data_IF_503660317079
#
_entry.id   IF_503660317079
#
_cell.length_a   1.000
_cell.length_b   1.000
_cell.length_c   1.000
_cell.angle_alpha   90.00
_cell.angle_beta   90.00
_cell.angle_gamma   90.00
#
_symmetry.space_group_name_H-M   'P 1'
#
loop_
_entity.id
_entity.type
_entity.pdbx_description
1 polymer ?
#
# COMPACT_ATOMS: atom_id res chain seq x y z
N UNK A 1 -4.59 9.94 19.81
CA UNK A 1 -5.85 10.18 20.23
C UNK A 1 -6.45 8.93 20.94
N UNK A 2 -7.07 8.43 22.03
CA UNK A 2 -7.82 7.65 23.03
C UNK A 2 -8.68 6.69 21.93
N UNK A 3 -9.08 5.69 21.78
CA UNK A 3 -10.20 4.72 21.35
C UNK A 3 -11.47 5.11 21.22
N UNK A 4 -12.20 5.09 20.67
CA UNK A 4 -13.52 5.67 20.74
C UNK A 4 -14.82 4.67 21.10
N UNK A 5 -13.92 3.63 21.01
CA UNK A 5 -14.82 1.88 21.81
C UNK A 5 -13.73 0.92 22.46
N UNK A 6 -14.24 0.46 23.37
CA UNK A 6 -12.98 -0.36 24.33
C UNK A 6 -12.95 -1.82 22.96
N UNK A 7 -11.95 -2.87 24.09
CA UNK A 7 -11.78 -4.07 23.07
C UNK A 7 -12.73 -5.13 23.18
N UNK A 8 -13.90 -4.87 24.27
CA UNK A 8 -14.76 -5.44 24.80
C UNK A 8 -15.52 -5.46 23.50
N UNK A 9 -16.46 -3.94 22.90
CA UNK A 9 -17.10 -3.18 22.20
C UNK A 9 -16.52 -3.72 20.67
N UNK A 10 -15.00 -3.90 20.37
CA UNK A 10 -14.87 -4.02 19.44
C UNK A 10 -14.88 -5.65 19.29
N UNK A 11 -14.55 -6.58 19.86
CA UNK A 11 -14.98 -8.15 20.35
C UNK A 11 -16.40 -7.78 19.40
N UNK A 12 -17.56 -7.48 20.42
CA UNK A 12 -18.94 -7.39 20.06
C UNK A 12 -19.11 -7.40 18.34
N UNK A 13 -18.62 -5.96 18.46
CA UNK A 13 -18.65 -5.29 16.71
C UNK A 13 -18.22 -6.48 15.53
N UNK A 14 -16.90 -6.98 16.01
CA UNK A 14 -16.56 -7.90 15.06
C UNK A 14 -17.70 -9.23 15.03
N UNK A 15 -18.00 -9.92 15.88
CA UNK A 15 -19.22 -11.13 15.69
C UNK A 15 -20.73 -10.64 14.78
N UNK A 16 -21.04 -9.35 14.57
CA UNK A 16 -21.86 -8.68 13.82
C UNK A 16 -22.12 -9.01 12.47
N UNK A 17 -23.13 -9.76 11.96
CA UNK A 17 -23.17 -10.14 10.36
C UNK A 17 -24.26 -9.94 9.60
N UNK A 18 -25.14 -9.19 10.36
CA UNK A 18 -26.72 -8.37 9.62
C UNK A 18 -25.28 -7.27 8.96
N UNK A 19 -26.09 -7.12 7.85
CA UNK A 19 -25.86 -5.55 6.97
C UNK A 19 -26.44 -4.76 7.25
N UNK A 20 -27.74 -4.67 7.65
CA UNK A 20 -28.01 -2.86 8.51
C UNK A 20 -27.22 -2.84 9.62
N UNK A 21 -26.66 -3.61 10.50
CA UNK A 21 -26.02 -3.24 11.43
C UNK A 21 -24.80 -2.84 11.61
N UNK A 22 -24.46 -3.55 10.29
CA UNK A 22 -22.70 -2.97 10.06
C UNK A 22 -22.91 -2.20 9.28
N UNK A 23 -23.81 -1.27 8.49
CA UNK A 23 -23.98 -0.01 7.66
C UNK A 23 -24.34 0.85 8.67
N UNK A 24 -25.09 0.53 10.16
CA UNK A 24 -24.71 1.66 10.88
C UNK A 24 -23.67 1.91 12.02
N UNK A 25 -22.72 0.94 11.94
CA UNK A 25 -21.39 0.77 12.26
C UNK A 25 -20.59 1.30 11.25
N UNK A 26 -20.99 1.48 9.50
CA UNK A 26 -20.24 2.57 8.71
C UNK A 26 -20.24 3.98 9.00
N UNK A 27 -21.73 4.12 8.75
CA UNK A 27 -22.18 5.70 9.39
C UNK A 27 -21.21 5.56 10.39
N UNK A 28 -21.57 5.45 11.67
CA UNK A 28 -20.40 5.73 12.91
C UNK A 28 -19.16 6.30 12.47
N UNK A 29 -18.58 5.34 11.60
CA UNK A 29 -17.16 5.25 11.18
C UNK A 29 -16.93 6.67 10.35
N UNK A 30 -18.05 6.92 9.49
CA UNK A 30 -18.16 7.92 8.29
C UNK A 30 -18.05 8.93 9.45
N UNK A 31 -19.30 9.06 10.32
CA UNK A 31 -18.90 10.58 11.14
C UNK A 31 -17.80 10.83 11.76
N UNK A 32 -16.95 10.04 11.97
CA UNK A 32 -15.55 10.02 12.92
C UNK A 32 -14.76 10.59 11.55
N UNK A 33 -14.82 9.63 10.92
CA UNK A 33 -13.86 10.48 10.04
C UNK A 33 -14.36 11.91 9.25
N UNK A 34 -15.19 11.96 8.97
CA UNK A 34 -15.73 13.77 8.84
C UNK A 34 -15.46 14.47 9.56
N UNK A 35 -15.76 14.27 10.83
CA UNK A 35 -15.32 15.19 11.97
C UNK A 35 -13.83 15.31 12.25
N UNK A 36 -13.10 14.66 11.48
CA UNK A 36 -11.72 14.92 11.91
C UNK A 36 -10.66 14.99 10.40
N UNK A 37 -11.54 14.53 9.54
CA UNK A 37 -10.82 15.18 7.80
C UNK A 37 -11.80 15.71 7.30
N UNK A 38 -12.84 16.36 7.23
CA UNK A 38 -13.72 16.73 6.29
C UNK A 38 -13.58 16.05 5.18
N UNK A 39 -13.66 16.90 4.09
CA UNK A 39 -13.62 16.16 2.73
C UNK A 39 -11.92 15.53 2.21
N UNK A 40 -11.06 16.04 3.37
CA UNK A 40 -9.65 15.65 2.62
C UNK A 40 -9.68 14.28 2.37
N UNK A 41 -8.56 13.84 1.12
CA UNK A 41 -8.28 12.78 0.72
C UNK A 41 -6.49 12.39 0.88
N UNK A 42 -5.89 11.30 0.91
CA UNK A 42 -4.57 11.17 0.87
C UNK A 42 -4.31 9.62 0.10
N UNK A 43 -4.44 10.54 -1.25
CA UNK A 43 -3.67 9.76 -2.71
C UNK A 43 -2.74 9.39 -2.58
N UNK A 44 -2.37 8.11 -2.62
CA UNK A 44 -0.49 7.64 -2.95
C UNK A 44 -0.36 6.58 -3.87
N UNK A 45 0.78 6.97 -4.90
CA UNK A 45 1.40 5.76 -5.51
C UNK A 45 2.51 5.45 -4.83
N UNK A 46 3.25 4.18 -5.71
CA UNK A 46 4.27 3.53 -5.31
C UNK A 46 5.21 3.19 -6.05
N UNK A 47 6.25 3.44 -6.19
CA UNK A 47 7.13 2.20 -6.90
C UNK A 47 8.03 1.28 -6.24
N UNK A 48 8.18 -0.22 -7.15
CA UNK A 48 8.91 -1.19 -6.51
C UNK A 48 10.39 -0.96 -6.63
N UNK A 49 10.86 -0.16 -6.16
CA UNK A 49 12.50 0.65 -6.61
C UNK A 49 13.18 -1.05 -6.25
N UNK A 50 13.16 -1.68 -5.53
CA UNK A 50 14.07 -2.95 -5.36
C UNK A 50 13.21 -4.42 -5.76
N UNK A 51 13.10 -4.79 -6.69
CA UNK A 51 12.28 -6.25 -6.61
C UNK A 51 12.91 -7.99 -6.19
N UNK A 52 11.95 -8.66 -5.45
CA UNK A 52 12.60 -9.97 -5.57
C UNK A 52 13.74 -10.34 -4.98
N UNK A 53 13.72 -11.87 -4.67
CA UNK A 53 14.97 -12.40 -3.72
C UNK A 53 14.90 -12.10 -2.49
N UNK A 54 13.97 -12.00 -1.83
CA UNK A 54 13.93 -11.14 -0.21
C UNK A 54 14.03 -12.67 0.33
N UNK A 55 14.94 -12.24 1.39
CA UNK A 55 16.08 -13.18 2.56
C UNK A 55 14.59 -13.85 3.61
N UNK A 56 13.80 -13.18 3.37
CA UNK A 56 12.60 -12.94 4.56
C UNK A 56 11.68 -14.37 4.03
N UNK A 57 10.87 -15.31 5.33
CA UNK A 57 10.13 -16.02 4.56
C UNK A 57 8.65 -15.44 5.14
N UNK A 58 7.85 -14.30 5.02
CA UNK A 58 6.64 -13.69 5.28
C UNK A 58 5.94 -14.41 4.37
N UNK A 59 4.45 -15.13 4.91
CA UNK A 59 3.89 -16.21 4.53
C UNK A 59 3.05 -15.94 3.11
N UNK A 60 2.42 -14.49 3.19
CA UNK A 60 2.12 -13.69 2.25
C UNK A 60 2.81 -13.24 1.47
N UNK A 61 4.18 -12.85 1.10
CA UNK A 61 5.13 -12.37 0.40
C UNK A 61 5.49 -13.12 -0.45
N UNK A 62 4.97 -13.07 -2.17
CA UNK A 62 5.65 -13.41 -3.41
C UNK A 62 7.11 -12.98 -3.44
N UNK A 63 7.21 -12.04 -3.28
CA UNK A 63 8.74 -11.67 -3.59
C UNK A 63 9.92 -12.73 -2.40
N UNK A 64 9.15 -13.55 -1.22
CA UNK A 64 9.97 -14.05 -0.66
C UNK A 64 10.84 -15.77 -1.27
N UNK A 65 12.16 -15.66 -1.04
CA UNK A 65 13.08 -16.06 -1.76
C UNK A 65 12.34 -17.37 -1.31
N UNK A 66 12.15 -17.78 -0.30
CA UNK A 66 11.25 -19.37 0.23
C UNK A 66 9.38 -19.51 -0.39
N UNK A 67 8.74 -18.70 -1.39
CA UNK A 67 7.98 -18.27 -2.16
C UNK A 67 8.44 -19.05 -3.38
N UNK A 68 7.29 -19.86 -3.79
CA UNK A 68 6.95 -20.59 -5.19
C UNK A 68 6.84 -19.64 -6.05
N UNK A 69 5.91 -18.86 -5.65
CA UNK A 69 4.94 -17.43 -6.51
C UNK A 69 6.06 -17.11 -7.67
N UNK A 70 5.60 -16.90 -8.56
CA UNK A 70 6.20 -16.26 -9.73
C UNK A 70 6.38 -14.43 -9.26
N UNK A 71 7.51 -13.45 -9.26
CA UNK A 71 7.33 -12.22 -9.25
C UNK A 71 8.81 -11.67 -9.95
N UNK A 72 8.29 -10.51 -10.72
CA UNK A 72 9.26 -9.82 -10.99
C UNK A 72 10.12 -9.85 -10.40
N UNK A 73 11.67 -9.91 -10.88
CA UNK A 73 13.16 -9.15 -10.23
C UNK A 73 13.95 -8.39 -10.63
N UNK A 74 14.23 -7.43 -10.02
CA UNK A 74 15.26 -6.56 -10.59
C UNK A 74 16.19 -6.01 -9.36
N UNK A 75 17.24 -5.27 -9.70
CA UNK A 75 18.01 -4.49 -8.97
C UNK A 75 17.42 -3.56 -8.96
N UNK A 76 18.25 -2.49 -7.58
CA UNK A 76 18.11 -1.10 -6.84
C UNK A 76 17.96 -0.35 -8.22
N UNK A 77 16.39 0.36 -8.02
CA UNK A 77 16.40 1.52 -9.30
C UNK A 77 17.73 2.40 -9.20
N UNK A 78 17.82 3.36 -10.32
CA UNK A 78 18.51 4.11 -10.37
C UNK A 78 17.44 6.08 -9.70
N UNK A 79 18.34 6.81 -9.26
CA UNK A 79 17.85 7.98 -8.63
C UNK A 79 16.83 8.60 -9.70
N UNK A 80 17.01 8.74 -11.14
CA UNK A 80 16.95 9.10 -12.20
C UNK A 80 15.33 8.02 -12.59
N UNK A 81 15.66 7.34 -12.19
CA UNK A 81 14.24 6.17 -12.89
C UNK A 81 13.50 6.11 -11.37
N UNK A 82 13.62 6.56 -10.17
CA UNK A 82 12.76 6.85 -9.28
C UNK A 82 11.95 8.14 -9.61
N UNK A 83 12.78 9.10 -10.17
CA UNK A 83 12.20 10.56 -10.51
C UNK A 83 11.26 9.91 -11.61
N UNK A 84 11.41 9.60 -12.44
CA UNK A 84 10.58 9.22 -13.91
C UNK A 84 9.27 8.28 -13.37
N UNK A 85 9.25 7.63 -11.90
CA UNK A 85 8.25 6.84 -11.75
C UNK A 85 7.12 8.21 -10.62
N UNK A 86 7.95 9.09 -10.33
CA UNK A 86 7.39 9.87 -9.46
C UNK A 86 6.81 11.26 -10.15
N UNK A 87 7.49 11.47 -11.59
CA UNK A 87 6.51 12.31 -12.54
C UNK A 87 5.16 11.67 -12.85
N UNK A 88 5.07 10.25 -13.07
CA UNK A 88 3.90 9.34 -13.52
C UNK A 88 3.12 9.68 -12.39
N UNK A 89 3.65 9.60 -11.07
CA UNK A 89 2.73 9.36 -10.15
C UNK A 89 1.93 10.76 -10.01
N UNK A 90 2.44 11.79 -10.16
CA UNK A 90 2.35 13.39 -10.14
C UNK A 90 1.33 13.04 -10.91
N UNK A 91 1.53 13.27 -12.14
CA UNK A 91 0.77 13.38 -13.50
C UNK A 91 -0.52 12.38 -13.32
N UNK A 92 -0.52 10.94 -12.73
CA UNK A 92 -1.71 10.51 -12.03
C UNK A 92 -2.40 10.64 -10.92
N UNK A 93 -2.11 11.92 -10.01
CA UNK A 93 -3.08 12.88 -8.94
C UNK A 93 -2.52 12.17 -7.93
N UNK A 94 -1.24 11.89 -7.87
CA UNK A 94 -1.23 11.32 -6.53
C UNK A 94 -0.36 12.30 -5.40
N UNK A 95 -0.93 12.33 -4.51
CA UNK A 95 -0.23 13.25 -2.86
C UNK A 95 1.34 13.32 -2.58
N UNK A 96 1.02 11.49 -2.38
CA UNK A 96 2.32 10.99 -1.89
C UNK A 96 2.79 9.75 -2.66
N UNK A 97 3.88 9.77 -2.37
CA UNK A 97 5.23 8.89 -3.54
C UNK A 97 5.86 7.77 -2.50
N UNK A 98 6.05 6.66 -2.71
CA UNK A 98 6.12 6.05 -2.12
C UNK A 98 7.77 5.21 -2.61
N UNK A 99 8.59 4.92 -2.00
CA UNK A 99 9.81 4.60 -2.68
C UNK A 99 9.72 2.67 -1.96
N UNK A 100 9.25 1.53 -2.38
CA UNK A 100 9.19 0.32 -1.70
C UNK A 100 10.09 -0.25 -2.39
N UNK A 101 11.18 -1.34 -1.24
CA UNK A 101 11.94 -2.16 -1.45
C UNK A 101 11.61 -3.52 -0.84
N UNK A 102 11.59 -4.83 -1.71
CA UNK A 102 12.21 -5.73 -0.52
C UNK A 102 13.36 -6.19 0.24
N UNK A 103 12.87 -6.90 0.85
CA UNK A 103 14.07 -7.12 2.35
C UNK A 103 14.55 -6.42 3.45
N UNK A 104 15.17 -7.26 4.22
CA UNK A 104 15.24 -6.79 5.83
C UNK A 104 15.49 -5.49 6.60
N UNK A 105 16.48 -5.02 5.07
CA UNK A 105 17.06 -4.01 5.27
C UNK A 105 17.93 -3.18 3.74
N UNK A 106 18.23 -1.58 3.92
CA UNK A 106 19.05 -1.67 2.62
C UNK A 106 20.53 -1.98 2.93
N UNK A 107 21.49 -2.29 1.44
CA UNK A 107 22.50 -2.26 1.76
C UNK A 107 23.25 -0.29 1.92
N UNK A 108 24.05 -0.02 1.92
CA UNK A 108 24.39 1.58 1.99
C UNK A 108 24.78 2.28 0.89
N UNK A 109 24.90 1.30 -0.67
CA UNK A 109 24.84 1.76 -1.68
C UNK A 109 23.13 1.58 -2.44
N UNK A 110 22.08 0.81 -1.64
CA UNK A 110 20.92 1.02 -2.35
C UNK A 110 20.32 2.15 -1.72
N UNK A 111 20.77 2.20 -0.24
CA UNK A 111 20.44 3.23 0.46
C UNK A 111 20.39 4.50 -0.13
N UNK A 112 21.64 5.13 -0.40
CA UNK A 112 21.94 6.21 -1.48
C UNK A 112 21.07 6.26 -2.19
N UNK A 113 21.15 4.98 -3.26
CA UNK A 113 19.94 5.38 -4.01
C UNK A 113 18.69 5.61 -3.97
N UNK A 114 18.46 5.42 -2.91
CA UNK A 114 17.16 5.91 -2.01
C UNK A 114 16.76 7.13 -1.92
N UNK A 115 18.21 7.87 -1.09
CA UNK A 115 18.23 9.22 -0.89
C UNK A 115 18.28 10.03 -1.76
N UNK A 116 19.27 9.79 -2.66
CA UNK A 116 19.64 10.74 -3.94
C UNK A 116 18.26 10.82 -4.92
N UNK A 117 17.46 9.77 -5.65
CA UNK A 117 16.40 9.61 -5.77
C UNK A 117 14.88 10.47 -5.23
N UNK A 118 15.18 10.23 -3.65
CA UNK A 118 14.21 11.44 -2.68
C UNK A 118 14.45 12.59 -2.95
N UNK A 119 15.82 13.26 -2.95
CA UNK A 119 16.21 14.50 -3.32
C UNK A 119 15.59 14.66 -4.77
N UNK A 120 15.94 14.43 -5.77
CA UNK A 120 15.67 14.54 -7.11
C UNK A 120 14.06 14.38 -7.22
N UNK A 121 12.98 13.77 -6.20
CA UNK A 121 11.32 14.01 -6.43
C UNK A 121 11.44 15.27 -5.66
N UNK A 122 11.85 15.86 -4.81
CA UNK A 122 11.67 16.88 -3.70
C UNK A 122 12.03 17.94 -5.07
N UNK A 123 13.02 18.11 -5.17
CA UNK A 123 13.33 19.28 -6.65
C UNK A 123 12.19 19.45 -7.69
N UNK A 124 11.95 18.51 -8.27
CA UNK A 124 11.37 18.00 -9.37
C UNK A 124 9.76 17.74 -9.56
N UNK A 125 9.25 17.61 -8.49
CA UNK A 125 7.63 16.92 -8.10
C UNK A 125 7.45 18.02 -7.02
N UNK A 126 5.97 17.98 -6.68
CA UNK A 126 5.47 18.48 -5.45
C UNK A 126 4.28 17.11 -4.51
N UNK A 127 5.23 15.74 -5.04
CA UNK A 127 4.96 15.02 -4.43
C UNK A 127 5.35 14.70 -3.05
N UNK A 128 4.78 14.54 -1.75
CA UNK A 128 5.10 13.64 -0.37
C UNK A 128 5.78 12.72 -0.47
N UNK A 129 6.84 12.68 0.35
CA UNK A 129 7.76 11.25 -0.25
C UNK A 129 7.74 10.50 0.85
N UNK A 130 7.61 9.19 0.67
CA UNK A 130 7.26 8.17 1.62
C UNK A 130 8.13 6.88 1.02
N UNK A 131 8.92 5.90 2.46
CA UNK A 131 9.79 5.16 1.89
C UNK A 131 8.93 3.78 2.87
N UNK A 132 9.32 2.55 2.16
CA UNK A 132 9.67 1.36 3.02
C UNK A 132 10.28 0.75 2.67
N UNK A 133 11.41 0.80 3.24
CA UNK A 133 13.04 0.06 3.09
C UNK A 133 13.38 -1.17 4.16
N UNK A 134 12.61 -1.80 4.72
CA UNK A 134 12.72 -2.59 5.89
C UNK A 134 13.29 -1.95 7.13
N UNK A 135 14.02 -2.56 8.06
CA UNK A 135 14.48 -2.41 9.57
C UNK A 135 15.38 -1.18 9.24
N UNK A 136 15.51 -0.88 10.09
CA UNK A 136 16.46 0.57 9.83
C UNK A 136 16.90 1.00 11.33
N UNK A 137 17.49 1.96 11.54
CA UNK A 137 18.16 2.34 13.05
C UNK A 137 17.94 4.08 12.81
N UNK A 138 17.80 4.80 14.23
CA UNK A 138 17.80 5.93 14.50
C UNK A 138 18.56 7.03 13.26
N UNK A 139 19.73 6.58 13.02
CA UNK A 139 20.80 6.88 12.23
C UNK A 139 20.16 7.26 10.72
N UNK A 140 19.92 5.71 10.06
CA UNK A 140 19.17 5.92 8.49
C UNK A 140 18.08 6.29 8.53
N UNK A 141 17.04 6.59 9.87
CA UNK A 141 16.17 7.28 9.68
C UNK A 141 15.97 9.12 9.83
N UNK A 142 17.06 9.19 10.23
CA UNK A 142 17.73 10.47 9.97
C UNK A 142 18.46 11.05 8.78
N UNK A 143 18.85 10.13 8.51
CA UNK A 143 19.24 10.41 6.88
C UNK A 143 18.34 10.13 5.99
N UNK A 144 16.94 9.58 5.97
CA UNK A 144 15.94 9.51 5.13
C UNK A 144 15.41 10.90 4.97
N UNK A 145 14.93 11.54 6.28
CA UNK A 145 14.67 13.16 6.69
C UNK A 145 15.31 13.98 6.24
N UNK A 146 16.51 13.75 6.35
CA UNK A 146 17.91 15.25 5.47
C UNK A 146 17.51 14.90 4.25
N UNK A 147 17.11 13.24 3.58
CA UNK A 147 16.96 13.75 1.96
C UNK A 147 15.42 13.85 1.33
N UNK A 148 14.71 14.36 2.53
CA UNK A 148 13.60 15.11 2.37
C UNK A 148 12.05 14.05 2.46
N UNK A 149 12.35 12.73 3.14
CA UNK A 149 11.25 11.83 3.00
C UNK A 149 10.41 12.31 4.48
N UNK A 150 9.14 12.30 4.59
CA UNK A 150 8.34 12.95 5.55
C UNK A 150 7.61 11.35 6.43
N UNK A 151 7.56 10.68 5.33
CA UNK A 151 6.93 9.22 6.02
C UNK A 151 7.47 7.99 5.73
N UNK A 152 7.83 7.02 6.97
CA UNK A 152 8.31 5.79 6.37
C UNK A 152 7.63 4.61 7.23
N UNK A 153 7.04 3.69 6.10
CA UNK A 153 6.02 2.90 6.06
C UNK A 153 6.95 1.65 6.54
N UNK A 154 6.49 0.80 7.68
CA UNK A 154 7.04 0.02 8.59
C UNK A 154 5.76 -1.16 9.54
N UNK A 155 4.69 -1.94 8.55
CA UNK A 155 3.57 -2.68 9.32
C UNK A 155 4.80 -3.12 9.99
N UNK A 156 3.44 -3.50 11.46
CA UNK A 156 3.29 -4.80 12.45
C UNK A 156 2.66 -6.37 11.83
N UNK A 157 2.00 -6.15 10.34
CA UNK A 157 1.38 -7.01 9.49
C UNK A 157 0.30 -7.89 10.57
N UNK A 158 0.27 -7.64 11.31
CA UNK A 158 -0.76 -8.54 12.37
C UNK A 158 -0.76 -8.97 13.83
N UNK A 159 -1.43 -9.59 14.95
CA UNK A 159 -1.23 -9.72 16.13
C UNK A 159 0.28 -10.00 16.34
N UNK A 160 0.77 -9.40 17.76
CA UNK A 160 2.08 -10.02 18.09
C UNK A 160 1.83 -11.60 18.71
N UNK A 161 0.68 -12.01 18.65
CA UNK A 161 0.30 -13.74 19.14
C UNK A 161 -0.18 -14.60 17.95
N UNK A 162 0.02 -14.00 17.11
CA UNK A 162 -0.02 -14.24 15.46
C UNK A 162 1.24 -14.87 14.70
N UNK A 163 1.86 -13.23 14.71
CA UNK A 163 3.13 -13.03 14.07
C UNK A 163 4.23 -14.42 13.59
N UNK A 164 4.31 -15.04 14.85
CA UNK A 164 5.24 -16.46 14.22
C UNK A 164 4.80 -16.96 13.13
N UNK A 165 3.22 -17.02 12.69
CA UNK A 165 2.60 -17.82 11.80
C UNK A 165 3.11 -17.17 10.59
N UNK A 166 3.39 -15.91 10.52
CA UNK A 166 3.54 -14.49 9.54
C UNK A 166 4.81 -14.54 8.84
N UNK A 167 5.76 -14.84 9.70
CA UNK A 167 7.53 -15.07 9.63
C UNK A 167 7.76 -15.31 10.90
N UNK A 168 9.00 -15.91 10.81
CA UNK A 168 10.17 -16.65 11.52
C UNK A 168 11.21 -16.21 11.20
N UNK A 169 12.19 -15.50 10.47
CA UNK A 169 13.03 -14.86 10.00
C UNK A 169 13.23 -13.21 10.77
N UNK A 170 12.03 -12.87 10.46
CA UNK A 170 11.88 -11.16 11.58
C UNK A 170 11.79 -11.84 12.71
N UNK A 171 11.44 -10.51 13.92
CA UNK A 171 10.48 -10.83 15.16
C UNK A 171 10.06 -9.69 14.98
N UNK A 172 8.61 -9.84 15.67
CA UNK A 172 7.85 -8.84 16.16
C UNK A 172 8.76 -7.89 16.56
N UNK A 173 9.34 -7.58 17.66
CA UNK A 173 9.87 -6.70 18.50
C UNK A 173 10.86 -5.84 17.61
N UNK A 174 11.59 -6.68 16.61
CA UNK A 174 12.15 -6.11 15.57
C UNK A 174 11.35 -4.99 15.03
N UNK A 175 9.85 -4.57 14.48
CA UNK A 175 9.27 -4.10 13.78
C UNK A 175 8.99 -2.80 14.75
N UNK A 176 8.35 -3.16 15.86
CA UNK A 176 8.73 -1.73 17.13
C UNK A 176 9.73 -1.23 16.87
N UNK A 177 11.08 -1.58 17.41
CA UNK A 177 12.01 -0.85 17.58
C UNK A 177 12.30 -0.28 16.23
N UNK A 178 11.83 -0.73 14.79
CA UNK A 178 12.37 0.13 13.55
C UNK A 178 11.63 1.27 13.68
N UNK A 179 9.92 1.21 14.31
CA UNK A 179 9.03 1.88 14.41
C UNK A 179 9.42 3.26 15.47
N UNK A 180 10.10 2.94 16.45
CA UNK A 180 10.23 3.61 17.17
C UNK A 180 11.92 4.59 16.56
N UNK A 181 12.49 3.96 15.91
CA UNK A 181 13.45 4.80 15.32
C UNK A 181 13.22 5.27 14.16
N UNK A 182 12.46 5.51 13.71
CA UNK A 182 11.65 6.69 13.01
C UNK A 182 10.73 7.54 13.63
N UNK A 183 9.80 7.02 14.19
CA UNK A 183 9.59 8.21 15.46
C UNK A 183 10.09 9.59 16.22
N UNK A 184 11.59 8.28 16.65
CA UNK A 184 12.98 9.09 17.19
C UNK A 184 13.76 9.95 16.33
N UNK A 185 13.68 9.92 14.91
CA UNK A 185 14.10 10.39 13.75
C UNK A 185 13.35 11.87 13.52
N UNK A 186 11.75 11.76 14.31
CA UNK A 186 11.13 12.94 13.69
C UNK A 186 10.25 12.66 12.33
N UNK A 187 10.01 11.63 11.62
CA UNK A 187 9.43 11.04 10.71
C UNK A 187 8.10 10.72 10.85
N UNK A 188 7.37 11.07 9.90
CA UNK A 188 5.50 10.31 9.95
C UNK A 188 5.76 9.12 10.42
N UNK A 189 5.18 8.25 11.03
CA UNK A 189 4.53 6.85 11.40
C UNK A 189 3.80 6.11 9.85
N UNK A 190 3.79 5.33 9.38
CA UNK A 190 3.07 4.49 8.65
C UNK A 190 2.80 3.34 8.77
N UNK A 191 2.19 2.66 9.38
CA UNK A 191 2.08 1.44 10.72
C UNK A 191 0.66 0.99 10.34
N UNK A 192 0.83 -0.38 9.81
CA UNK A 192 -0.68 -0.89 10.16
C UNK A 192 -0.62 -2.53 9.62
N UNK A 193 -1.25 -3.44 8.97
CA UNK A 193 -1.36 -4.82 9.11
C UNK A 193 -2.19 -5.38 7.54
N UNK A 194 -2.24 -6.53 7.71
CA UNK A 194 -3.18 -7.52 6.35
C UNK A 194 -4.00 -8.18 7.10
N UNK A 195 -5.23 -8.18 6.90
CA UNK A 195 -6.68 -8.76 7.15
C UNK A 195 -6.80 -9.93 6.47
N UNK A 196 -7.02 -11.11 7.06
CA UNK A 196 -7.33 -12.32 6.17
C UNK A 196 -5.83 -13.19 5.95
N UNK A 197 -4.72 -12.88 7.07
CA UNK A 197 -3.96 -13.43 7.13
C UNK A 197 -4.10 -15.28 7.35
N UNK A 198 -5.10 -15.49 8.22
CA UNK A 198 -5.53 -16.41 9.23
C UNK A 198 -5.28 -16.32 10.94
N UNK A 199 -5.71 -14.97 11.19
CA UNK A 199 -5.98 -14.37 12.63
C UNK A 199 -7.14 -14.66 12.88
N UNK A 200 -7.65 -14.20 14.05
CA UNK A 200 -8.80 -14.55 14.84
C UNK A 200 -9.32 -12.90 15.00
N UNK A 201 -10.81 -12.65 14.95
CA UNK A 201 -11.02 -11.64 15.72
C UNK A 201 -10.53 -10.72 16.71
N UNK A 202 -9.89 -11.74 17.83
CA UNK A 202 -9.26 -11.53 18.80
C UNK A 202 -8.50 -10.66 18.52
N UNK A 203 -7.87 -11.48 17.60
CA UNK A 203 -6.25 -10.95 16.97
C UNK A 203 -5.93 -9.89 16.18
N UNK A 204 -7.42 -9.40 15.57
CA UNK A 204 -7.31 -8.26 14.81
C UNK A 204 -7.76 -7.19 15.37
N UNK A 205 -8.65 -7.38 16.66
CA UNK A 205 -8.72 -6.64 17.76
C UNK A 205 -6.93 -6.42 18.46
N UNK A 206 -6.61 -7.19 18.74
CA UNK A 206 -5.02 -6.79 19.47
C UNK A 206 -4.34 -5.77 19.13
N UNK A 207 -4.30 -6.36 17.21
CA UNK A 207 -3.61 -5.83 16.43
C UNK A 207 -4.72 -4.37 16.09
N UNK A 208 -5.43 -3.80 16.38
CA UNK A 208 -5.68 -2.74 16.21
C UNK A 208 -5.97 -1.78 17.53
N UNK A 209 -5.51 -2.19 18.58
CA UNK A 209 -5.25 -1.70 19.71
C UNK A 209 -3.29 -1.60 20.17
N UNK A 210 -2.43 -2.37 19.39
CA UNK A 210 -1.52 -1.84 19.30
C UNK A 210 -1.06 -0.70 18.38
N UNK A 211 -1.75 -0.98 17.42
CA UNK A 211 -2.03 0.03 16.23
C UNK A 211 -2.19 1.74 17.82
N UNK A 212 -3.18 1.59 18.36
CA UNK A 212 -3.42 2.45 18.74
C UNK A 212 -2.39 3.01 19.94
N UNK A 213 -1.77 2.07 20.70
CA UNK A 213 -0.56 2.32 21.42
C UNK A 213 0.59 3.23 20.83
N UNK A 214 0.49 2.62 19.55
CA UNK A 214 1.54 3.36 18.53
C UNK A 214 1.18 4.79 18.27
N UNK A 215 -0.14 4.76 17.86
CA UNK A 215 -0.08 6.24 17.36
C UNK A 215 -0.15 6.70 16.42
N UNK A 216 0.03 6.19 15.32
CA UNK A 216 0.96 6.20 13.84
C UNK A 216 0.34 7.40 13.30
N UNK A 217 0.55 8.13 12.31
CA UNK A 217 -0.02 9.07 11.74
C UNK A 217 -0.50 8.80 10.44
N UNK A 218 -0.33 7.79 10.20
CA UNK A 218 -1.22 7.04 9.06
C UNK A 218 -1.49 5.47 9.06
N UNK A 219 -2.06 4.80 9.21
CA UNK A 219 -2.26 3.41 8.98
C UNK A 219 -3.14 2.36 7.94
N UNK A 220 -1.66 1.86 6.73
CA UNK A 220 -1.93 1.13 5.67
C UNK A 220 -3.09 0.23 6.61
N UNK A 221 -4.54 0.00 5.53
CA UNK A 221 -5.45 -1.66 5.33
C UNK A 221 -4.64 -2.30 4.33
N UNK A 222 -4.41 -3.56 4.25
CA UNK A 222 -4.03 -4.21 3.45
C UNK A 222 -5.17 -5.64 3.80
N UNK A 223 -5.58 -6.26 2.83
CA UNK A 223 -6.18 -7.47 2.80
C UNK A 223 -5.68 -8.55 1.97
N UNK A 224 -5.23 -10.02 2.63
CA UNK A 224 -4.68 -10.71 1.61
C UNK A 224 -4.88 -11.23 0.46
N UNK A 225 -4.17 -10.81 -0.34
CA UNK A 225 -3.66 -11.25 -1.80
C UNK A 225 -3.53 -12.31 -1.68
N UNK A 226 -4.25 -13.64 -1.76
CA UNK A 226 -4.14 -15.24 -1.81
C UNK A 226 -2.73 -15.16 -3.46
N UNK A 227 -1.62 -15.49 -3.17
CA UNK A 227 -0.82 -15.73 -4.13
C UNK A 227 -0.60 -17.10 -4.20
N UNK A 228 -0.33 -18.08 -5.26
CA UNK A 228 0.01 -19.60 -5.34
C UNK A 228 1.79 -19.46 -5.05
N UNK A 229 1.56 -20.57 -4.65
CA UNK A 229 3.30 -20.86 -4.33
C UNK A 229 3.54 -19.96 -2.69
N UNK A 230 2.84 -19.37 -2.62
CA UNK A 230 2.88 -18.47 -0.58
C UNK A 230 2.41 -19.34 -0.48
N UNK A 231 2.88 -19.23 1.42
CA UNK A 231 2.33 -20.24 2.25
C UNK A 231 1.08 -19.69 2.40
N UNK A 232 0.11 -18.34 2.29
CA UNK A 232 -0.90 -17.83 2.45
C UNK A 232 -1.84 -18.21 1.38
N UNK A 233 -0.95 -18.97 -0.07
CA UNK A 233 -1.44 -19.03 -1.92
C UNK A 233 -2.92 -19.46 -1.93
N UNK A 234 -3.10 -20.60 -0.81
CA UNK A 234 -4.23 -21.35 -1.29
C UNK A 234 -5.72 -20.93 -0.17
N UNK A 235 -5.58 -19.44 0.44
CA UNK A 235 -6.39 -19.01 1.38
C UNK A 235 -7.58 -18.39 0.48
N UNK A 236 -8.79 -18.44 0.40
CA UNK A 236 -10.15 -17.90 0.05
C UNK A 236 -9.72 -16.43 0.36
N UNK A 237 -10.44 -15.29 -0.51
CA UNK A 237 -10.24 -13.85 0.23
C UNK A 237 -11.17 -13.62 0.98
N UNK A 238 -11.03 -12.29 1.34
CA UNK A 238 -11.31 -12.01 2.46
C UNK A 238 -13.34 -11.34 2.10
N UNK A 239 -14.25 -11.71 2.54
CA UNK A 239 -15.83 -11.44 2.70
C UNK A 239 -16.13 -9.98 2.40
N UNK A 240 -16.21 -9.38 1.15
CA UNK A 240 -16.57 -7.97 1.42
C UNK A 240 -17.20 -7.25 2.55
N UNK A 241 -17.96 -7.87 2.80
CA UNK A 241 -18.96 -7.23 4.16
C UNK A 241 -18.02 -7.59 5.70
N UNK A 242 -17.29 -8.25 5.67
CA UNK A 242 -16.16 -8.29 6.54
C UNK A 242 -15.08 -7.31 6.42
N UNK A 243 -14.58 -7.20 5.49
CA UNK A 243 -13.33 -6.29 5.25
C UNK A 243 -14.07 -4.73 5.67
N UNK A 244 -15.34 -4.02 5.11
CA UNK A 244 -16.23 -2.86 5.18
C UNK A 244 -16.57 -2.99 6.92
N UNK A 245 -16.61 -3.70 7.54
CA UNK A 245 -16.64 -3.67 9.10
C UNK A 245 -15.54 -3.51 9.85
N UNK A 246 -14.53 -4.75 9.73
CA UNK A 246 -13.24 -4.60 10.59
C UNK A 246 -12.70 -2.92 10.20
N UNK A 247 -12.55 -2.41 8.99
CA UNK A 247 -12.28 -1.10 8.46
C UNK A 247 -12.96 -0.24 9.73
N UNK A 248 -14.58 -0.30 9.82
CA UNK A 248 -15.06 0.25 10.71
C UNK A 248 -14.84 0.91 12.01
N UNK A 249 -14.47 -0.75 12.73
CA UNK A 249 -14.45 -0.96 14.05
C UNK A 249 -12.84 -0.01 13.64
N UNK A 250 -11.75 -0.34 13.08
CA UNK A 250 -10.20 0.09 13.38
C UNK A 250 -10.77 1.64 12.82
N UNK A 251 -11.02 2.07 12.52
CA UNK A 251 -11.67 3.33 12.25
C UNK A 251 -12.56 4.18 13.66
N UNK A 252 -12.95 3.39 14.41
CA UNK A 252 -13.31 3.72 15.67
C UNK A 252 -12.20 3.75 16.86
N UNK A 253 -11.59 2.54 16.59
CA UNK A 253 -10.34 2.39 17.77
C UNK A 253 -8.88 3.60 17.27
N UNK A 254 -8.80 3.91 16.00
CA UNK A 254 -7.70 5.19 15.54
C UNK A 254 -8.53 6.01 14.98
N UNK A 255 -9.18 7.02 15.69
CA UNK A 255 -10.08 8.36 14.85
C UNK A 255 -9.00 9.50 14.73
N UNK A 256 -7.30 9.44 15.09
CA UNK A 256 -6.92 10.19 14.18
C UNK A 256 -6.10 10.20 13.54
N UNK A 257 -5.67 8.84 12.77
CA UNK A 257 -4.82 8.24 11.98
C UNK A 257 -5.46 8.66 10.19
N UNK A 258 -4.89 8.71 10.10
CA UNK A 258 -5.06 8.78 8.20
C UNK A 258 -5.08 6.94 7.51
N UNK A 259 -6.25 6.58 7.52
CA UNK A 259 -6.09 5.28 6.71
C UNK A 259 -6.08 5.80 5.50
N UNK A 260 -5.36 4.43 4.94
CA UNK A 260 -5.24 4.06 3.41
C UNK A 260 -5.00 2.37 2.88
N UNK A 261 -6.63 2.18 1.75
CA UNK A 261 -6.53 1.25 1.74
C UNK A 261 -5.51 0.81 0.50
N UNK A 262 -4.83 -0.44 0.44
CA UNK A 262 -3.55 -1.06 0.02
C UNK A 262 -3.72 -2.55 -0.80
N UNK A 263 -2.99 -3.07 -0.31
CA UNK A 263 -2.82 -4.27 -1.14
C UNK A 263 -4.05 -5.31 -0.88
N UNK A 264 -4.83 -5.86 -1.71
CA UNK A 264 -5.82 -7.22 -2.00
C UNK A 264 -7.04 -6.06 -2.16
N UNK A 265 -7.03 -4.58 -2.37
CA UNK A 265 -8.67 -4.06 -2.20
C UNK A 265 -8.92 -4.54 -3.28
N UNK A 266 -9.14 -4.27 -4.35
CA UNK A 266 -9.35 -4.85 -5.83
C UNK A 266 -10.18 -6.16 -5.59
N UNK A 267 -9.46 -7.20 -5.21
CA UNK A 267 -9.85 -8.43 -5.24
C UNK A 267 -10.88 -9.05 -4.07
N UNK A 268 -10.70 -8.35 -2.76
CA UNK A 268 -11.13 -8.37 -1.56
C UNK A 268 -12.77 -7.85 -1.25
N UNK A 269 -12.87 -6.66 -2.26
CA UNK A 269 -14.23 -5.66 -2.22
C UNK A 269 -14.96 -5.71 -2.67
N UNK A 270 -14.54 -5.85 -4.09
CA UNK A 270 -15.27 -5.42 -5.52
C UNK A 270 -16.09 -3.98 -5.73
N UNK A 271 -17.43 -4.70 -5.63
CA UNK A 271 -18.04 -3.58 -5.51
C UNK A 271 -18.83 -2.61 -4.50
N UNK A 272 -18.35 -3.17 -2.97
CA UNK A 272 -17.95 -3.07 -1.76
C UNK A 272 -17.05 -1.46 -1.82
N UNK A 273 -16.22 -1.57 -2.50
CA UNK A 273 -14.99 -0.11 -2.40
C UNK A 273 -14.98 1.00 -1.82
N UNK A 274 -16.49 1.40 -2.63
CA UNK A 274 -17.14 3.20 -2.05
C UNK A 274 -17.78 3.03 -0.76
N UNK A 275 -18.20 1.70 -0.26
CA UNK A 275 -18.56 1.76 1.01
C UNK A 275 -17.25 1.38 1.51
N UNK A 276 -16.37 0.47 1.50
CA UNK A 276 -15.29 0.85 2.30
C UNK A 276 -14.67 2.33 2.66
N UNK A 277 -14.65 3.15 1.47
CA UNK A 277 -14.41 4.71 1.99
C UNK A 277 -14.98 5.17 3.21
N UNK A 278 -16.62 5.38 2.97
CA UNK A 278 -17.99 4.89 4.04
C UNK A 278 -17.01 4.90 5.58
N UNK A 279 -16.92 3.31 5.32
CA UNK A 279 -16.04 2.89 6.88
C UNK A 279 -14.92 3.42 7.29
N UNK A 280 -14.72 4.67 6.64
CA UNK A 280 -13.49 5.31 7.19
C UNK A 280 -12.14 5.61 6.98
N UNK A 281 -12.15 5.20 5.31
CA UNK A 281 -10.64 5.53 4.52
C UNK A 281 -10.64 6.86 4.07
N UNK A 282 -9.44 7.27 4.29
CA UNK A 282 -9.00 8.25 3.97
C UNK A 282 -8.19 8.65 2.25
N UNK A 283 -7.40 7.57 1.90
CA UNK A 283 -7.52 7.69 0.70
C UNK A 283 -7.01 6.09 0.22
N UNK A 284 -6.15 6.07 -1.02
CA UNK A 284 -5.78 4.68 -1.61
C UNK A 284 -4.53 4.63 -2.10
N UNK A 285 -4.27 2.95 -2.16
CA UNK A 285 -2.43 3.27 -2.91
C UNK A 285 -3.27 3.16 -4.45
N UNK A 286 -3.05 4.13 -4.99
CA UNK A 286 -3.86 4.32 -6.63
C UNK A 286 -2.39 3.37 -7.44
N UNK A 287 -3.36 2.91 -8.47
CA UNK A 287 -2.30 2.17 -9.64
C UNK A 287 -1.84 0.95 -9.49
N UNK A 288 -0.45 0.78 -9.99
CA UNK A 288 -0.52 -0.93 -9.66
C UNK A 288 0.35 -1.24 -8.42
N UNK A 289 0.49 -2.40 -7.41
CA UNK A 289 0.84 -2.57 -6.46
C UNK A 289 2.40 -3.06 -6.86
N UNK A 290 3.11 -3.06 -5.57
CA UNK A 290 4.40 -4.30 -5.75
C UNK A 290 4.69 -5.47 -6.86
N UNK A 291 3.37 -6.20 -6.55
CA UNK A 291 3.23 -7.52 -7.63
C UNK A 291 2.02 -8.00 -8.18
N UNK A 292 1.32 -6.99 -7.91
CA UNK A 292 -0.02 -7.20 -9.29
C UNK A 292 -0.75 -5.82 -9.25
N UNK A 293 -1.63 -5.72 -10.24
CA UNK A 293 -1.99 -4.92 -10.87
C UNK A 293 -3.70 -4.19 -9.73
N UNK A 294 -3.26 -3.05 -9.80
CA UNK A 294 -4.38 -1.90 -9.05
C UNK A 294 -5.30 -1.65 -10.33
N UNK A 295 -6.21 -1.11 -9.62
CA UNK A 295 -7.21 0.05 -10.20
C UNK A 295 -6.46 1.28 -11.03
N UNK A 296 -7.55 1.56 -11.82
CA UNK A 296 -6.36 3.14 -13.05
C UNK A 296 -6.50 4.02 -11.69
N UNK A 297 -5.99 4.80 -11.60
CA UNK A 297 -5.60 6.18 -11.09
C UNK A 297 -7.24 7.03 -11.09
N UNK A 298 -7.68 6.81 -12.70
CA UNK A 298 -9.00 7.71 -12.57
C UNK A 298 -9.97 6.99 -11.82
N UNK A 299 -10.28 5.73 -11.90
CA UNK A 299 -11.19 5.00 -11.30
C UNK A 299 -11.79 5.36 -9.62
N UNK A 300 -10.33 5.02 -8.94
CA UNK A 300 -9.50 5.85 -7.91
C UNK A 300 -10.22 6.88 -7.50
N UNK A 301 -9.54 7.94 -8.65
CA UNK A 301 -10.44 9.55 -7.88
C UNK A 301 -11.46 9.25 -8.13
N UNK A 302 -12.53 8.94 -9.09
CA UNK A 302 -13.65 8.78 -9.43
C UNK A 302 -14.37 8.75 -8.17
N UNK A 303 -13.93 7.45 -7.77
CA UNK A 303 -14.71 7.07 -6.28
C UNK A 303 -14.89 7.78 -5.29
N UNK A 304 -14.20 8.85 -5.07
CA UNK A 304 -13.70 9.58 -4.13
C UNK A 304 -14.74 10.67 -4.02
N UNK A 305 -14.50 11.44 -5.19
CA UNK A 305 -15.23 12.18 -5.89
C UNK A 305 -16.57 12.51 -5.99
N UNK A 306 -17.06 11.10 -6.22
CA UNK A 306 -18.40 10.62 -6.29
C UNK A 306 -19.12 10.26 -4.81
N UNK A 307 -18.48 10.47 -3.66
CA UNK A 307 -18.89 10.59 -2.13
C UNK A 307 -18.44 12.11 -1.62
N UNK A 308 -18.43 13.21 -2.78
CA UNK A 308 -17.96 14.38 -2.23
C UNK A 308 -16.98 14.73 -1.59
N UNK A 309 -15.79 13.84 -1.69
CA UNK A 309 -14.54 13.93 -1.00
C UNK A 309 -13.42 14.86 -2.37
N UNK A 310 -12.82 14.94 -1.97
CA UNK A 310 -11.67 16.25 -2.21
C UNK A 310 -10.60 15.45 -3.06
N UNK A 311 -10.54 15.03 -4.15
CA UNK A 311 -9.02 14.55 -4.73
C UNK A 311 -8.47 15.41 -5.51
N UNK A 312 -8.94 16.45 -5.43
CA UNK A 312 -7.87 17.45 -6.36
C UNK A 312 -6.85 17.69 -5.51
N UNK A 313 -5.89 18.18 -6.03
CA UNK A 313 -4.74 19.22 -5.44
C UNK A 313 -4.79 19.90 -4.65
N UNK A 314 -4.95 19.86 -3.21
CA UNK A 314 -4.74 20.89 -2.43
C UNK A 314 -4.05 21.73 -2.07
N UNK A 315 -4.07 23.00 -1.96
CA UNK A 315 -2.94 23.69 -0.79
C UNK A 315 -3.19 23.65 0.74
N UNK A 316 -2.44 22.52 0.69
CA UNK A 316 -2.72 21.90 2.79
C UNK A 316 -4.02 21.98 3.38
N UNK A 317 -4.57 20.94 2.76
CA UNK A 317 -5.79 20.75 3.52
C UNK A 317 -6.06 19.97 4.47
N UNK A 318 -5.63 20.44 5.96
CA UNK A 318 -5.80 20.08 7.23
C UNK A 318 -5.18 19.46 8.11
N UNK A 319 -5.55 19.49 9.13
CA UNK A 319 -4.82 19.44 10.70
C UNK A 319 -3.17 19.04 11.43
N UNK A 320 -2.65 18.67 9.96
CA UNK A 320 -1.36 18.49 9.40
C UNK A 320 -0.73 19.04 8.80
N UNK A 321 -0.28 20.20 8.69
CA UNK A 321 0.57 21.16 7.03
C UNK A 321 1.26 20.01 6.58
N UNK A 322 1.20 20.02 5.08
CA UNK A 322 2.78 19.72 4.66
C UNK A 322 3.64 20.45 5.62
N UNK A 323 4.93 19.74 5.77
CA UNK A 323 5.70 19.98 5.75
C UNK A 323 6.43 20.53 4.06
N UNK A 324 6.01 21.92 4.04
CA UNK A 324 6.87 22.42 2.75
C UNK A 324 8.06 22.06 3.28
N UNK A 325 9.22 21.09 2.10
CA UNK A 325 10.47 21.23 2.36
C UNK A 325 10.84 22.42 1.69
N UNK A 326 10.09 23.76 2.06
CA UNK A 326 11.09 24.56 1.64
C UNK A 326 10.62 25.76 3.17
N UNK A 327 11.80 25.58 4.03
CA UNK A 327 12.01 26.56 4.87
C UNK A 327 11.97 28.02 5.10
N UNK A 328 11.05 28.44 3.91
CA UNK A 328 11.22 29.79 3.73
C UNK A 328 10.21 30.66 3.15
N UNK A 329 8.89 30.18 2.44
CA UNK A 329 7.94 30.85 1.38
C UNK A 329 6.31 31.12 2.85
N UNK A 330 6.13 31.06 3.45
CA UNK A 330 4.63 31.57 4.58
C UNK A 330 3.63 32.19 3.49
N UNK A 331 3.71 32.89 2.43
CA UNK A 331 3.42 34.43 2.13
C UNK A 331 3.69 34.39 0.08
N UNK A 332 3.30 33.10 -0.22
CA UNK A 332 2.96 32.87 -1.71
C UNK A 332 2.34 32.14 -2.59
N UNK A 333 1.84 31.90 -3.54
CA UNK A 333 1.00 30.59 -4.47
C UNK A 333 2.69 30.04 -4.92
N UNK A 334 1.76 28.32 -5.13
CA UNK A 334 3.06 27.51 -5.07
C UNK A 334 3.43 27.50 -6.50
N UNK A 335 4.55 27.33 -7.04
CA UNK A 335 5.43 27.60 -7.76
C UNK A 335 5.40 26.85 -8.47
N UNK A 336 4.85 26.99 -10.26
CA UNK A 336 4.79 25.95 -11.78
C UNK A 336 6.20 25.06 -11.68
N UNK A 337 5.61 23.65 -11.60
CA UNK A 337 6.91 22.60 -11.94
C UNK A 337 6.85 22.49 -13.51
N UNK A 338 7.68 21.81 -14.44
CA UNK A 338 7.47 21.23 -15.36
C UNK A 338 6.37 20.30 -15.65
N UNK A 339 6.37 19.55 -14.98
CA UNK A 339 4.73 18.41 -14.69
C UNK A 339 3.55 19.03 -14.84
N UNK A 340 3.22 20.45 -14.38
CA UNK A 340 1.95 21.12 -14.66
C UNK A 340 1.79 21.01 -15.71
N UNK A 341 2.80 21.70 -16.65
CA UNK A 341 2.25 21.20 -18.54
C UNK A 341 2.07 20.18 -18.92
N UNK A 342 2.60 19.13 -18.07
CA UNK A 342 1.89 17.90 -18.42
C UNK A 342 0.91 17.10 -17.69
N UNK A 343 -0.10 17.58 -17.14
CA UNK A 343 -1.46 17.08 -16.13
C UNK A 343 -2.14 17.47 -17.01
N UNK A 344 -2.35 18.13 -18.21
CA UNK A 344 -3.43 17.71 -19.49
C UNK A 344 -3.23 17.17 -21.14
N UNK A 345 -1.83 17.17 -21.06
CA UNK A 345 -1.15 16.86 -22.14
C UNK A 345 -0.61 14.86 -21.71
N UNK A 346 -1.30 14.67 -21.89
CA UNK A 346 -1.39 12.39 -21.43
C UNK A 346 -0.25 12.10 -22.75
N UNK A 347 -0.42 12.51 -23.76
CA UNK A 347 0.02 11.90 -24.87
C UNK A 347 2.00 12.03 -24.69
N UNK A 348 2.35 13.16 -23.86
CA UNK A 348 3.83 13.39 -23.56
C UNK A 348 4.62 12.73 -23.03
N UNK A 349 3.66 12.40 -21.81
CA UNK A 349 4.47 11.97 -20.88
C UNK A 349 4.77 10.12 -21.01
N UNK A 350 6.27 10.05 -21.28
CA UNK A 350 6.55 8.71 -21.34
C UNK A 350 6.00 8.06 -20.66
N UNK A 351 4.89 7.14 -20.21
CA UNK A 351 4.80 6.68 -19.18
C UNK A 351 5.87 4.88 -19.19
N UNK A 352 6.97 5.16 -18.27
CA UNK A 352 7.58 3.64 -18.33
C UNK A 352 6.28 2.68 -17.77
N UNK A 353 6.57 1.74 -18.78
CA UNK A 353 5.79 0.53 -19.12
C UNK A 353 6.44 -0.35 -17.93
N UNK A 354 5.71 -0.84 -16.71
CA UNK A 354 6.29 -1.76 -16.03
C UNK A 354 6.11 -3.13 -16.63
N UNK A 355 5.43 -4.05 -17.55
CA UNK A 355 5.72 -4.71 -18.71
C UNK A 355 6.55 -4.86 -19.44
N UNK A 356 7.56 -3.63 -19.80
CA UNK A 356 8.88 -4.19 -20.35
C UNK A 356 10.07 -4.28 -19.22
N UNK A 357 10.04 -4.12 -17.96
CA UNK A 357 10.78 -4.46 -16.86
C UNK A 357 10.42 -6.11 -16.08
N UNK A 358 8.91 -6.42 -16.47
CA UNK A 358 8.62 -7.85 -16.17
C UNK A 358 9.39 -8.96 -16.39
N UNK A 359 10.65 -9.06 -16.71
CA UNK A 359 11.48 -10.05 -17.47
C UNK A 359 11.29 -11.35 -16.41
N UNK A 360 10.29 -12.52 -16.28
CA UNK A 360 10.02 -12.87 -15.57
C UNK A 360 11.11 -14.03 -15.49
N UNK A 361 11.97 -14.16 -14.53
CA UNK A 361 12.49 -15.19 -14.45
C UNK A 361 12.18 -15.96 -12.96
N UNK A 362 12.09 -17.55 -13.95
CA UNK A 362 11.69 -18.31 -12.99
C UNK A 362 13.03 -18.83 -12.10
N UNK A 363 12.47 -19.12 -10.78
CA UNK A 363 13.78 -19.43 -9.49
C UNK A 363 14.05 -20.58 -9.98
N UNK A 364 15.79 -20.71 -10.01
CA UNK A 364 16.43 -21.88 -10.11
C UNK A 364 16.52 -22.84 -9.00
N UNK A 365 16.25 -22.07 -7.99
CA UNK A 365 16.25 -22.93 -6.22
C UNK A 365 15.23 -22.16 -5.44
N UNK A 366 14.52 -22.79 -5.11
CA UNK A 366 13.06 -22.32 -3.61
C UNK A 366 14.43 -23.12 -2.81
N UNK A 367 14.72 -22.58 -1.39
CA UNK A 367 15.28 -22.99 -0.36
C UNK A 367 14.02 -23.81 0.33
N UNK A 368 14.31 -24.99 1.34
CA UNK A 368 13.08 -25.47 1.76
C UNK A 368 12.55 -24.67 2.73
N UNK A 369 11.26 -25.07 2.92
CA UNK A 369 9.76 -24.00 3.87
C UNK A 369 10.61 -24.38 5.49
N UNK A 370 10.98 -23.13 5.86
CA UNK A 370 11.14 -22.95 7.41
C UNK A 370 9.91 -23.94 8.29
N UNK A 371 8.69 -24.32 7.82
CA UNK A 371 8.28 -25.66 8.55
C UNK A 371 8.40 -26.69 7.80
N UNK A 372 9.26 -27.15 7.34
CA UNK A 372 9.70 -28.48 6.25
C UNK A 372 8.73 -28.47 5.33
N UNK A 373 7.59 -28.00 5.04
CA UNK A 373 6.12 -28.87 3.81
C UNK A 373 7.49 -28.85 2.65
N UNK A 374 6.70 -29.40 1.68
CA UNK A 374 7.42 -29.59 0.08
C UNK A 374 7.04 -28.10 -0.16
N UNK A 375 8.21 -28.00 -1.34
CA UNK A 375 7.81 -27.11 -2.36
C UNK A 375 6.86 -27.50 -3.07
N UNK A 376 5.99 -26.76 -3.91
CA UNK A 376 4.83 -26.98 -5.18
C UNK A 376 4.60 -26.14 -6.34
N UNK A 377 4.91 -26.12 -7.36
CA UNK A 377 4.90 -25.81 -8.20
C UNK A 377 3.57 -25.77 -8.57
N UNK A 378 3.27 -24.09 -9.17
CA UNK A 378 2.09 -24.09 -10.03
C UNK A 378 2.33 -24.84 -11.52
N UNK A 379 1.44 -25.17 -12.15
CA UNK A 379 1.66 -25.59 -13.51
C UNK A 379 1.48 -24.22 -14.49
N UNK A 380 2.47 -24.19 -15.13
CA UNK A 380 2.91 -23.48 -16.35
C UNK A 380 1.94 -22.93 -17.19
N UNK A 381 0.92 -22.14 -17.15
CA UNK A 381 0.32 -21.82 -18.33
C UNK A 381 1.14 -20.97 -19.34
N UNK A 382 1.36 -21.74 -20.30
CA UNK A 382 2.17 -20.42 -21.12
C UNK A 382 0.72 -19.68 -22.36
N UNK A 383 0.97 -18.48 -21.67
CA UNK A 383 0.40 -17.02 -22.59
C UNK A 383 1.28 -16.71 -23.65
N UNK A 384 0.48 -17.30 -24.80
CA UNK A 384 1.25 -16.65 -26.18
C UNK A 384 1.30 -15.42 -26.21
N UNK A 385 2.44 -15.15 -27.06
CA UNK A 385 2.94 -13.41 -26.69
C UNK A 385 2.69 -12.74 -27.91
N UNK A 386 1.77 -12.83 -28.62
CA UNK A 386 0.97 -12.75 -29.82
C UNK A 386 -0.64 -12.36 -29.80
N UNK A 387 -1.52 -11.61 -28.85
CA UNK A 387 -2.17 -11.39 -29.76
C UNK A 387 -2.66 -9.84 -28.49
N UNK A 388 -2.22 -8.14 -29.03
CA UNK A 388 -2.94 -6.78 -28.57
C UNK A 388 -4.50 -6.63 -29.03
N UNK A 389 -5.14 -6.98 -28.86
CA UNK A 389 -6.72 -5.86 -29.36
C UNK A 389 -7.28 -6.10 -30.23
N UNK A 390 -8.78 -7.17 -30.53
CA UNK A 390 -9.53 -6.51 -31.14
C UNK A 390 -11.07 -7.11 -30.80
N UNK A 391 -11.86 -5.99 -30.45
CA UNK A 391 -12.93 -6.43 -30.17
C UNK A 391 -13.80 -6.18 -31.57
N UNK A 392 -14.38 -7.34 -31.74
CA UNK A 392 -15.82 -6.96 -32.93
C UNK A 392 -16.49 -7.92 -33.13
N UNK A 393 -17.84 -8.35 -32.50
CA UNK A 393 -18.75 -8.05 -33.68
C UNK A 393 -19.59 -9.30 -34.30
N UNK A 394 -20.64 -9.52 -34.31
CA UNK A 394 -21.20 -10.43 -35.05
C UNK A 394 -21.65 -10.90 -36.43
N UNK A 395 -21.15 -12.13 -36.74
CA UNK A 395 -21.25 -12.47 -37.82
C UNK A 395 -21.59 -14.12 -38.90
N UNK A 396 -22.59 -14.49 -38.44
CA UNK A 396 -22.97 -15.93 -39.20
C UNK A 396 -22.73 -15.47 -40.70
N UNK A 397 -22.25 -17.64 -40.95
CA UNK A 397 -22.59 -17.80 -42.80
C UNK A 397 -20.73 -18.17 -42.87
N UNK A 398 -20.62 -19.68 -43.33
CA UNK A 398 -21.08 -20.35 -43.47
C UNK A 398 -20.19 -21.48 -44.79
N UNK A 399 -20.32 -22.71 -44.91
CA UNK A 399 -20.06 -23.60 -45.64
C UNK A 399 -18.59 -24.07 -45.52
N UNK A 400 -18.52 -25.21 -45.46
CA UNK A 400 -18.29 -25.97 -46.73
C UNK A 400 -16.59 -27.40 -46.19
N UNK A 401 -16.78 -28.36 -46.05
CA UNK A 401 -16.26 -29.60 -45.94
C UNK A 401 -15.66 -29.80 -47.62
N UNK A 402 -14.18 -30.44 -47.06
CA UNK A 402 -13.51 -31.56 -47.43
C UNK A 402 -12.85 -32.09 -47.01
#
# INVERSE_FOLDING_TARGET
MPPLISQEEALRLGQVEDHAEIEALIERAWQVRVERFGDSTDMCSLVNAKSGGCAEDCGFCAQSRFAEADTPMHAMMTPDQILEHARAAEAAGAHRFCMVTQGQGLSKRDLQNVLDGARLVAEHTNLKRCASIGHMSVERAKQLKEAGIQRVHHNVETAESYYPEVSTTVRYEGRLRTIAAVEEAGLETCVGGILNLGESPEQRVEMAFELAKIDPTSVPINMLNPRPGTKFGDREYMDPWEAVKWIAIFRLILPGALFRLCGGRVENLGELHALAVKAGINGVMMGNFLTTLGSEPDDDRAMFEELGLNVARQPDNGANPRPDNRSGWLDGDTPRTPVDDLIDSQEEANFWNPAVQLRHRKKTSVPPRPDGSENTFPDVVQVDARDPRTPEGEGSRGSQAA
#
